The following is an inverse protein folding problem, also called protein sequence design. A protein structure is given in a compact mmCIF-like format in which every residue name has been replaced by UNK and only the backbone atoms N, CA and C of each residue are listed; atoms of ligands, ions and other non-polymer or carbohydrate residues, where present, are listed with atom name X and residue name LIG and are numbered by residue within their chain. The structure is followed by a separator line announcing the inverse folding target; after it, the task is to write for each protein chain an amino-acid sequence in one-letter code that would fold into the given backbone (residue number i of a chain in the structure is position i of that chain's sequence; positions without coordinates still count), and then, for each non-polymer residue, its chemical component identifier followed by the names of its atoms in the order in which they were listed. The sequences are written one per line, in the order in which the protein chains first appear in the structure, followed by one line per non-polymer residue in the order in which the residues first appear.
data_IF_910041865287
#
_entry.id   IF_910041865287
#
_cell.length_a   1.000
_cell.length_b   1.000
_cell.length_c   1.000
_cell.angle_alpha   90.00
_cell.angle_beta   90.00
_cell.angle_gamma   90.00
#
_symmetry.space_group_name_H-M   'P 1'
#
loop_
_entity.id
_entity.type
_entity.pdbx_description
1 polymer ?
#
# COMPACT_ATOMS: atom_id res chain seq x y z
N UNK A 1 33.31 4.26 4.34
CA UNK A 1 32.83 3.02 3.79
C UNK A 1 31.66 3.96 3.13
N UNK A 2 31.59 3.59 1.61
CA UNK A 2 30.66 4.20 0.60
C UNK A 2 29.38 3.27 0.75
N UNK A 3 28.00 4.00 0.62
CA UNK A 3 27.09 3.56 0.32
C UNK A 3 27.00 2.28 -0.63
N UNK A 4 26.53 1.28 -0.42
CA UNK A 4 26.30 -0.15 -1.29
C UNK A 4 25.61 0.31 -2.05
N UNK A 5 25.76 0.63 -3.09
CA UNK A 5 25.20 0.77 -4.58
C UNK A 5 24.32 -0.30 -4.73
N UNK A 6 23.47 -0.82 -4.37
CA UNK A 6 22.17 -1.76 -4.83
C UNK A 6 21.71 -0.93 -6.03
N UNK A 7 21.29 -1.90 -6.92
CA UNK A 7 21.15 -1.37 -8.45
C UNK A 7 19.42 -1.32 -7.63
N UNK A 8 19.22 -0.08 -8.58
CA UNK A 8 17.82 0.73 -8.11
C UNK A 8 17.16 -0.17 -8.77
N UNK A 9 16.31 -0.74 -8.04
CA UNK A 9 14.82 -1.49 -8.36
C UNK A 9 13.65 -0.61 -8.89
N UNK A 10 13.66 -0.67 -10.31
CA UNK A 10 12.71 -0.06 -10.82
C UNK A 10 11.29 -0.60 -11.15
N UNK A 11 10.43 -0.09 -10.15
CA UNK A 11 8.84 -0.59 -10.10
C UNK A 11 8.71 0.06 -11.68
N UNK A 12 7.21 -0.73 -11.57
CA UNK A 12 6.16 -0.42 -13.15
C UNK A 12 5.67 0.98 -13.13
N UNK A 13 5.24 1.22 -11.34
CA UNK A 13 5.20 2.56 -11.27
C UNK A 13 5.85 3.47 -11.96
N UNK A 14 7.59 3.43 -11.70
CA UNK A 14 8.32 4.35 -12.28
C UNK A 14 8.89 4.78 -13.83
N UNK A 15 7.77 3.66 -14.56
CA UNK A 15 7.97 3.39 -16.42
C UNK A 15 6.57 4.63 -16.59
N UNK A 16 5.83 4.02 -15.80
CA UNK A 16 4.11 5.66 -15.73
C UNK A 16 4.04 6.63 -15.01
N UNK A 17 4.84 6.99 -13.90
CA UNK A 17 4.97 8.01 -13.32
C UNK A 17 5.49 9.04 -14.51
N UNK A 18 5.29 10.21 -14.19
CA UNK A 18 5.74 11.58 -14.95
C UNK A 18 6.75 12.37 -14.43
N UNK A 19 7.15 12.25 -13.13
CA UNK A 19 7.83 13.32 -12.28
C UNK A 19 6.89 14.12 -11.06
N UNK A 20 7.62 15.11 -10.56
CA UNK A 20 6.74 16.03 -9.76
C UNK A 20 5.09 16.83 -10.51
N UNK A 21 4.99 16.88 -11.66
CA UNK A 21 3.73 17.53 -12.36
C UNK A 21 2.83 16.32 -12.14
N UNK A 22 3.27 15.23 -12.46
CA UNK A 22 2.17 14.10 -12.58
C UNK A 22 1.90 13.58 -11.27
N UNK A 23 3.08 13.75 -10.53
CA UNK A 23 2.25 13.60 -8.99
C UNK A 23 1.65 14.56 -8.34
N UNK A 24 1.48 15.85 -8.55
CA UNK A 24 0.65 17.39 -8.00
C UNK A 24 -0.48 16.68 -9.26
N UNK A 25 -0.56 15.90 -10.37
CA UNK A 25 -1.76 15.89 -11.07
C UNK A 25 -2.66 14.76 -10.30
N UNK A 26 -1.68 13.16 -9.81
CA UNK A 26 -2.84 12.65 -9.08
C UNK A 26 -3.06 13.07 -8.25
N UNK A 27 -2.75 13.81 -7.06
CA UNK A 27 -3.18 14.45 -5.98
C UNK A 27 -4.25 15.27 -5.87
N UNK A 28 -4.27 15.79 -7.56
CA UNK A 28 -5.16 17.41 -7.82
C UNK A 28 -6.43 16.26 -7.99
N UNK A 29 -6.62 15.00 -8.49
CA UNK A 29 -7.84 14.64 -9.03
C UNK A 29 -8.72 13.69 -7.80
N UNK A 30 -7.86 13.70 -6.47
CA UNK A 30 -8.56 13.49 -5.36
C UNK A 30 -9.05 14.50 -4.51
N UNK A 31 -8.52 15.68 -5.01
CA UNK A 31 -8.91 17.27 -4.08
C UNK A 31 -10.12 17.13 -5.15
N UNK A 32 -10.48 17.67 -6.20
CA UNK A 32 -11.44 17.28 -6.97
C UNK A 32 -12.46 16.27 -6.74
N UNK A 33 -11.97 15.36 -6.39
CA UNK A 33 -13.51 13.53 -6.06
C UNK A 33 -13.72 14.33 -4.65
N UNK A 34 -13.19 14.77 -4.07
CA UNK A 34 -13.48 15.21 -2.69
C UNK A 34 -14.39 16.61 -2.82
N UNK A 35 -14.44 17.96 -3.44
CA UNK A 35 -14.84 18.99 -3.37
C UNK A 35 -16.21 18.77 -4.00
N UNK A 36 -16.43 17.74 -5.20
CA UNK A 36 -17.40 16.70 -5.11
C UNK A 36 -18.40 16.06 -4.53
N UNK A 37 -17.86 16.22 -3.12
CA UNK A 37 -18.50 14.95 -1.95
C UNK A 37 -18.12 13.40 -2.19
N UNK A 38 -17.51 13.36 -3.42
CA UNK A 38 -17.46 11.89 -3.21
C UNK A 38 -16.59 11.69 -2.28
N UNK A 39 -16.14 10.41 -1.86
CA UNK A 39 -16.03 9.70 -0.08
C UNK A 39 -14.61 8.85 -1.01
N UNK A 40 -13.70 9.67 -0.85
CA UNK A 40 -12.67 8.87 -1.13
C UNK A 40 -11.34 8.20 0.21
N UNK A 41 -12.22 7.61 0.97
CA UNK A 41 -11.52 7.62 2.53
C UNK A 41 -11.70 6.45 3.08
N UNK A 42 -12.61 5.09 1.88
CA UNK A 42 -12.85 4.23 2.37
C UNK A 42 -11.92 2.87 2.61
N UNK A 43 -10.61 3.56 2.27
CA UNK A 43 -9.56 2.60 2.49
C UNK A 43 -8.94 2.87 4.12
N UNK A 44 -9.03 3.78 4.29
CA UNK A 44 -8.97 4.54 5.85
C UNK A 44 -9.86 4.10 6.97
N UNK A 45 -11.11 3.67 6.60
CA UNK A 45 -12.35 3.63 7.54
C UNK A 45 -11.85 2.00 7.35
N UNK A 46 -11.92 1.04 6.09
CA UNK A 46 -11.60 -0.39 6.69
C UNK A 46 -10.57 -0.46 7.72
N UNK A 47 -9.17 0.05 7.71
CA UNK A 47 -8.44 -0.17 8.45
C UNK A 47 -8.19 -0.24 9.49
N UNK A 48 -9.18 1.75 9.75
CA UNK A 48 -9.74 2.04 11.43
C UNK A 48 -10.72 1.25 11.89
N UNK A 49 -11.89 0.63 11.06
CA UNK A 49 -12.71 -0.83 11.52
C UNK A 49 -12.04 -1.97 12.02
N UNK A 50 -10.68 -2.70 11.23
CA UNK A 50 -10.15 -3.65 11.47
C UNK A 50 -9.58 -3.96 12.87
N UNK A 51 -8.78 -3.12 13.55
CA UNK A 51 -8.41 -3.35 15.39
C UNK A 51 -9.08 -2.18 15.96
N UNK A 52 -9.09 -2.58 17.50
CA UNK A 52 -9.06 -1.58 18.22
C UNK A 52 -8.32 -0.14 18.11
N UNK A 53 -8.06 0.62 17.89
CA UNK A 53 -7.98 1.98 18.15
C UNK A 53 -7.20 2.34 19.43
N UNK A 54 -5.96 3.46 19.05
CA UNK A 54 -5.26 3.46 18.18
C UNK A 54 -4.10 2.44 18.01
N UNK A 55 -3.99 2.15 16.43
CA UNK A 55 -2.90 1.54 15.55
C UNK A 55 -1.77 1.94 15.20
N UNK A 56 -0.94 1.02 14.95
CA UNK A 56 0.52 1.62 14.18
C UNK A 56 0.30 0.71 12.84
N UNK A 57 0.33 1.63 11.96
CA UNK A 57 0.28 1.70 10.70
C UNK A 57 1.28 1.91 9.71
N UNK A 58 1.54 1.20 8.78
CA UNK A 58 2.71 1.20 7.49
C UNK A 58 1.73 1.30 6.32
N UNK A 59 1.49 2.43 5.88
CA UNK A 59 1.27 2.83 4.35
C UNK A 59 2.41 2.47 3.62
N UNK A 60 2.13 1.10 2.90
CA UNK A 60 3.10 1.11 1.88
C UNK A 60 2.86 1.07 0.55
N UNK A 61 3.75 1.99 0.10
CA UNK A 61 3.45 2.41 -1.56
C UNK A 61 1.96 3.34 -0.89
N UNK A 62 2.31 4.58 -0.45
CA UNK A 62 1.05 5.33 0.31
C UNK A 62 1.22 6.14 -0.71
N UNK A 63 1.81 6.61 -2.02
CA UNK A 63 1.81 7.96 -3.26
C UNK A 63 1.91 8.91 -2.17
N UNK A 64 1.26 10.21 -2.57
CA UNK A 64 0.70 11.13 -2.21
C UNK A 64 0.29 11.43 -0.51
N UNK A 65 0.24 10.11 0.35
CA UNK A 65 0.06 10.32 1.56
C UNK A 65 -1.88 10.30 1.78
N UNK A 66 -2.71 10.00 0.80
CA UNK A 66 -4.19 10.53 1.02
C UNK A 66 -4.77 9.36 1.96
N UNK A 67 -3.87 7.83 2.23
CA UNK A 67 -4.63 7.36 3.14
C UNK A 67 -4.00 7.75 4.32
N UNK A 68 -2.70 7.37 4.46
CA UNK A 68 -1.85 7.92 5.73
C UNK A 68 -1.84 8.63 6.76
N UNK A 69 -2.38 10.04 5.89
CA UNK A 69 -2.98 11.47 6.28
C UNK A 69 -4.29 11.42 7.03
N UNK A 70 -5.11 10.56 6.13
CA UNK A 70 -6.49 10.47 6.77
C UNK A 70 -6.16 9.39 8.33
N UNK A 71 -5.59 8.44 8.27
CA UNK A 71 -5.58 7.53 9.39
C UNK A 71 -4.92 7.94 10.86
N UNK A 72 -3.67 9.03 10.29
CA UNK A 72 -3.23 9.67 11.12
C UNK A 72 -4.15 10.73 12.24
N UNK A 73 -5.32 11.61 11.31
CA UNK A 73 -6.27 12.46 11.50
C UNK A 73 -7.32 11.34 12.65
N UNK A 74 -7.66 9.85 12.08
CA UNK A 74 -8.36 9.53 13.12
C UNK A 74 -7.54 8.81 14.04
N UNK A 75 -6.39 9.89 14.79
CA UNK A 75 -5.69 9.18 15.74
C UNK A 75 -4.70 7.96 15.65
N UNK A 76 -4.17 7.29 14.56
CA UNK A 76 -3.45 6.15 14.75
C UNK A 76 -2.12 6.54 14.51
N UNK A 77 -0.85 6.01 15.04
CA UNK A 77 0.52 6.15 14.53
C UNK A 77 0.80 5.56 13.34
N UNK A 78 0.83 6.68 11.80
CA UNK A 78 1.34 5.92 10.76
C UNK A 78 2.48 5.95 10.59
N UNK A 79 3.22 5.42 9.28
CA UNK A 79 4.45 5.80 8.82
C UNK A 79 3.78 5.26 6.95
N UNK A 80 4.24 6.46 6.25
CA UNK A 80 3.98 6.35 4.65
C UNK A 80 5.00 6.04 4.25
N UNK A 81 5.53 4.90 3.37
CA UNK A 81 6.47 4.80 2.70
C UNK A 81 6.06 4.11 0.88
N UNK A 82 6.80 4.99 0.23
CA UNK A 82 6.97 5.17 -1.25
C UNK A 82 8.29 4.77 -2.25
N UNK A 83 8.40 4.32 -2.66
CA UNK A 83 9.11 4.22 -4.07
C UNK A 83 9.47 5.46 -4.94
N UNK A 84 8.56 6.63 -5.09
CA UNK A 84 8.55 7.23 -6.05
C UNK A 84 8.86 8.61 -5.05
N UNK A 85 9.80 9.13 -4.96
CA UNK A 85 10.36 10.49 -4.58
C UNK A 85 9.56 11.56 -4.63
N UNK A 86 8.57 12.20 -5.77
CA UNK A 86 8.22 13.03 -6.23
C UNK A 86 6.83 12.97 -5.33
N UNK A 87 6.38 11.90 -5.18
CA UNK A 87 4.56 11.34 -4.45
C UNK A 87 5.39 11.96 -2.91
N UNK A 88 6.59 11.25 -2.27
CA UNK A 88 6.73 11.51 -0.84
C UNK A 88 6.82 12.99 -0.98
N UNK A 89 7.47 13.81 -1.86
CA UNK A 89 7.40 14.91 -2.02
C UNK A 89 6.33 15.92 -1.66
N UNK A 90 4.90 15.56 -2.34
CA UNK A 90 3.72 16.21 -2.40
C UNK A 90 3.08 15.45 -1.35
N UNK A 91 3.38 14.73 -0.73
CA UNK A 91 2.78 14.27 0.76
C UNK A 91 3.46 14.81 1.80
N UNK A 92 4.43 15.48 2.19
CA UNK A 92 5.62 16.06 2.90
C UNK A 92 4.94 17.65 2.79
N UNK A 93 4.51 18.31 1.89
CA UNK A 93 4.33 19.08 1.61
C UNK A 93 2.72 19.54 1.88
N UNK A 94 2.01 18.25 1.70
CA UNK A 94 0.12 18.23 2.53
C UNK A 94 0.36 17.96 3.82
N UNK A 95 1.17 17.28 4.56
CA UNK A 95 1.19 17.04 5.99
C UNK A 95 2.04 16.84 6.32
N UNK A 96 2.36 17.65 7.77
CA UNK A 96 3.88 17.43 8.47
C UNK A 96 3.68 16.78 9.85
N UNK A 97 2.73 16.26 9.94
CA UNK A 97 2.42 15.09 11.16
C UNK A 97 2.86 13.99 10.81
N UNK A 98 2.11 13.13 9.94
CA UNK A 98 2.51 12.26 9.32
C UNK A 98 4.51 11.47 8.61
N UNK A 99 4.95 10.96 9.16
CA UNK A 99 5.91 10.25 8.88
C UNK A 99 6.11 9.46 7.54
N UNK A 100 6.66 10.36 6.40
CA UNK A 100 6.78 9.95 4.95
C UNK A 100 8.17 9.43 4.37
N UNK A 101 8.44 8.30 4.18
CA UNK A 101 9.73 7.35 4.00
C UNK A 101 10.04 7.25 2.58
N UNK A 102 10.87 7.66 1.46
CA UNK A 102 11.15 7.27 0.74
C UNK A 102 11.88 6.12 0.59
N UNK A 103 11.19 4.78 0.36
CA UNK A 103 12.24 3.71 -0.32
C UNK A 103 11.42 2.86 -0.88
N UNK A 104 11.93 1.99 -1.61
CA UNK A 104 11.46 0.39 -2.05
C UNK A 104 11.26 -0.29 -1.32
N UNK A 105 9.55 -0.90 -1.82
CA UNK A 105 9.28 -1.88 -0.29
C UNK A 105 9.80 -3.28 -0.73
N UNK A 106 10.40 -3.60 -1.60
CA UNK A 106 10.95 -5.25 -1.27
C UNK A 106 12.61 -5.05 -0.43
N UNK A 107 12.91 -3.55 -0.20
CA UNK A 107 14.50 -3.80 0.12
C UNK A 107 14.16 -2.71 1.64
N UNK A 108 13.13 -2.13 2.09
CA UNK A 108 12.45 -1.19 3.08
C UNK A 108 12.75 -2.12 4.42
N UNK A 109 13.55 -1.11 4.92
CA UNK A 109 13.93 -1.54 6.72
C UNK A 109 14.04 -0.22 7.19
N UNK A 110 12.82 -0.42 7.88
CA UNK A 110 12.83 0.22 9.15
C UNK A 110 13.10 -0.12 10.54
N UNK A 111 14.16 -0.20 10.78
CA UNK A 111 14.54 -0.59 12.23
C UNK A 111 14.42 -0.47 13.12
N UNK A 112 13.33 -2.11 13.73
CA UNK A 112 12.78 -1.53 14.98
C UNK A 112 11.36 -1.49 15.14
N UNK A 113 10.98 -1.18 14.08
CA UNK A 113 9.78 -1.15 13.93
C UNK A 113 8.93 -1.79 13.42
N UNK A 114 7.87 -2.05 14.88
CA UNK A 114 6.53 -3.00 14.23
C UNK A 114 5.66 -2.48 13.97
N UNK A 115 4.38 -3.16 12.95
CA UNK A 115 2.81 -2.40 12.42
C UNK A 115 2.00 -3.23 13.17
N UNK A 116 0.81 -2.90 13.50
CA UNK A 116 -0.22 -3.84 13.83
C UNK A 116 -0.89 -3.82 12.45
N UNK A 117 -1.08 -3.26 11.69
CA UNK A 117 -1.14 -2.91 10.44
C UNK A 117 -0.44 -2.80 9.13
N UNK A 118 0.27 -3.67 8.34
CA UNK A 118 0.89 -3.20 7.08
C UNK A 118 -0.35 -2.92 5.80
N UNK A 119 -0.73 -1.84 5.22
CA UNK A 119 -1.45 -1.82 4.10
C UNK A 119 -1.14 -1.83 2.93
N UNK A 120 -1.41 -2.15 1.60
CA UNK A 120 -1.17 -1.97 0.33
C UNK A 120 -2.21 -1.41 -0.40
N UNK A 121 -2.50 -0.38 -0.64
CA UNK A 121 -4.09 0.01 -1.15
C UNK A 121 -3.66 0.68 -2.27
N UNK A 122 -4.66 0.94 -3.48
CA UNK A 122 -4.15 2.06 -4.56
C UNK A 122 -3.70 1.38 -5.87
N UNK A 123 -3.74 -0.03 -6.08
CA UNK A 123 -3.03 -1.06 -7.01
C UNK A 123 -1.39 -1.44 -6.75
N UNK A 124 -1.29 -1.14 -5.38
CA UNK A 124 0.54 -1.09 -5.28
C UNK A 124 1.15 -2.71 -5.83
N UNK A 125 0.09 -3.48 -5.21
CA UNK A 125 0.45 -5.20 -5.45
C UNK A 125 0.58 -5.24 -7.19
N UNK A 126 -0.41 -4.84 -8.07
CA UNK A 126 0.33 -4.79 -9.88
C UNK A 126 1.03 -3.86 -9.80
N UNK A 127 1.73 -3.04 -9.47
CA UNK A 127 2.97 -2.04 -10.10
C UNK A 127 4.65 -2.21 -9.19
N UNK A 128 4.35 -2.92 -8.33
CA UNK A 128 5.77 -3.59 -8.15
C UNK A 128 7.06 -4.23 -8.98
N UNK A 129 7.71 -4.04 -8.70
CA UNK A 129 9.22 -4.94 -10.22
C UNK A 129 9.07 -6.05 -10.31
N UNK A 130 9.05 -6.11 -11.54
CA UNK A 130 9.09 -7.96 -11.76
C UNK A 130 9.97 -8.59 -10.88
N UNK A 131 9.33 -10.06 -10.40
CA UNK A 131 9.78 -10.67 -9.75
C UNK A 131 10.10 -10.09 -8.44
N UNK A 132 9.54 -9.31 -7.50
CA UNK A 132 9.84 -8.76 -6.50
C UNK A 132 8.32 -8.87 -5.59
N UNK A 133 7.62 -9.30 -5.63
CA UNK A 133 5.93 -9.63 -5.34
C UNK A 133 6.52 -10.41 -4.07
N UNK A 134 7.10 -11.50 -3.95
CA UNK A 134 7.64 -11.97 -3.01
C UNK A 134 8.67 -11.95 -2.01
N UNK A 135 9.93 -11.27 -2.09
CA UNK A 135 10.74 -10.67 -1.64
C UNK A 135 10.04 -9.13 -0.52
N UNK A 136 9.07 -8.71 -1.41
CA UNK A 136 7.96 -7.69 -0.95
C UNK A 136 7.35 -7.58 0.09
N UNK A 137 6.38 -9.08 0.10
CA UNK A 137 5.52 -9.40 1.37
C UNK A 137 6.58 -9.87 2.19
N UNK A 138 7.99 -10.24 1.85
CA UNK A 138 8.48 -11.17 3.12
C UNK A 138 8.92 -9.93 3.77
N UNK A 139 9.33 -8.63 3.35
CA UNK A 139 9.86 -7.52 4.05
C UNK A 139 9.02 -6.61 4.69
N UNK A 140 7.56 -6.81 4.04
CA UNK A 140 6.33 -6.23 4.68
C UNK A 140 5.79 -7.21 6.15
N UNK A 141 6.22 -9.05 6.20
CA UNK A 141 5.43 -9.35 7.05
C UNK A 141 6.50 -9.32 8.24
N UNK A 142 8.17 -8.60 7.84
CA UNK A 142 9.23 -8.38 9.00
C UNK A 142 8.79 -7.52 9.81
N UNK A 143 8.13 -6.66 9.38
CA UNK A 143 7.89 -5.06 10.03
C UNK A 143 6.02 -5.35 10.69
N UNK A 144 5.46 -6.69 10.55
CA UNK A 144 3.72 -7.24 11.34
C UNK A 144 4.18 -7.60 12.94
N UNK A 145 3.58 -6.57 13.69
CA UNK A 145 3.47 -7.44 14.40
C UNK A 145 3.21 -8.98 14.72
N UNK A 146 2.67 -9.87 15.86
CA UNK A 146 2.99 -10.93 15.79
C UNK A 146 1.32 -11.31 15.23
N UNK A 147 -0.16 -10.36 16.04
CA UNK A 147 -0.84 -10.48 15.55
C UNK A 147 -1.46 -9.64 14.45
N UNK A 148 -0.28 -8.91 14.23
CA UNK A 148 -0.81 -7.80 13.22
C UNK A 148 -1.09 -8.21 11.79
N UNK A 149 -1.69 -7.58 10.96
CA UNK A 149 -2.36 -8.24 9.53
C UNK A 149 -1.81 -7.40 8.24
N UNK A 150 -1.55 -7.91 7.34
CA UNK A 150 -1.08 -7.06 6.00
C UNK A 150 -2.65 -7.06 5.57
N UNK A 151 -3.03 -6.11 4.79
CA UNK A 151 -4.14 -5.85 3.67
C UNK A 151 -3.85 -5.08 2.69
N UNK A 152 -4.14 -6.13 1.72
CA UNK A 152 -3.89 -5.46 0.21
C UNK A 152 -4.94 -5.49 -0.37
N UNK A 153 -5.35 -4.27 -1.62
CA UNK A 153 -5.99 -4.20 -2.50
C UNK A 153 -5.67 -3.68 -4.09
N UNK A 154 -6.57 -4.50 -4.79
CA UNK A 154 -5.68 -4.63 -5.88
C UNK A 154 -6.77 -4.93 -7.35
N UNK A 155 -7.07 -4.62 -8.36
CA UNK A 155 -7.54 -4.66 -9.66
C UNK A 155 -6.96 -6.14 -10.36
N UNK A 156 -8.05 -6.56 -10.50
CA UNK A 156 -7.91 -8.15 -10.75
C UNK A 156 -7.46 -8.34 -12.56
N UNK A 157 -6.82 -9.40 -13.10
CA UNK A 157 -6.42 -8.98 -14.52
C UNK A 157 -8.46 -8.64 -15.19
N UNK A 158 -7.84 -8.29 -16.02
CA UNK A 158 -8.53 -7.04 -17.24
C UNK A 158 -9.42 -5.83 -16.52
N UNK A 159 -9.02 -5.72 -15.58
CA UNK A 159 -9.05 -4.19 -14.54
C UNK A 159 -8.32 -3.44 -14.56
N UNK A 160 -6.81 -3.83 -14.54
CA UNK A 160 -5.55 -3.42 -13.80
C UNK A 160 -5.10 -2.09 -14.64
N UNK A 161 -4.79 -0.83 -13.96
CA UNK A 161 -4.54 0.15 -14.83
C UNK A 161 -3.28 0.04 -15.43
N UNK A 162 -3.13 0.89 -16.90
CA UNK A 162 -2.34 0.67 -17.75
C UNK A 162 -1.13 0.85 -17.15
N UNK A 163 -0.19 0.41 -17.31
CA UNK A 163 0.94 -0.32 -17.15
C UNK A 163 1.20 -0.81 -16.02
N UNK A 164 0.08 -1.95 -15.26
CA UNK A 164 0.26 -2.56 -14.10
C UNK A 164 0.61 -3.89 -14.73
N UNK A 165 1.23 -4.76 -13.86
CA UNK A 165 0.97 -5.98 -13.81
C UNK A 165 -0.27 -6.87 -13.73
N UNK A 166 -0.78 -8.08 -14.02
CA UNK A 166 -1.99 -8.60 -14.05
C UNK A 166 -1.57 -9.50 -13.11
N UNK A 167 -1.99 -9.45 -11.91
CA UNK A 167 -2.01 -10.07 -10.72
C UNK A 167 -3.06 -10.83 -10.40
N UNK A 168 -3.50 -12.15 -10.45
CA UNK A 168 -4.61 -13.02 -9.98
C UNK A 168 -4.52 -13.06 -8.45
N UNK A 169 -5.86 -13.32 -7.85
CA UNK A 169 -5.82 -13.62 -6.17
C UNK A 169 -5.30 -15.16 -5.91
N UNK A 170 -4.73 -16.06 -6.97
CA UNK A 170 -4.08 -17.35 -7.07
C UNK A 170 -2.72 -17.07 -7.09
N UNK A 171 -2.34 -16.03 -7.92
CA UNK A 171 -0.63 -15.31 -7.79
C UNK A 171 -0.08 -14.96 -6.39
N UNK A 172 -1.05 -14.16 -6.05
CA UNK A 172 -0.84 -13.24 -5.01
C UNK A 172 -0.68 -14.19 -3.42
N UNK A 173 -1.65 -15.17 -3.45
CA UNK A 173 -2.05 -15.90 -2.36
C UNK A 173 -0.75 -16.86 -2.25
N UNK A 174 -0.32 -17.45 -3.39
CA UNK A 174 0.81 -18.32 -3.19
C UNK A 174 1.99 -17.60 -2.80
N UNK A 175 2.42 -16.49 -3.20
CA UNK A 175 3.42 -15.63 -2.85
C UNK A 175 3.52 -15.08 -1.89
N UNK A 176 1.78 -14.85 -1.17
CA UNK A 176 2.18 -14.44 0.50
C UNK A 176 2.36 -15.74 1.23
N UNK A 177 1.95 -17.15 0.78
CA UNK A 177 2.52 -18.41 1.58
C UNK A 177 3.51 -18.41 1.49
N UNK A 178 4.23 -18.14 0.36
CA UNK A 178 5.50 -18.15 0.44
C UNK A 178 6.89 -17.32 1.01
N UNK A 179 5.85 -16.21 1.10
CA UNK A 179 6.29 -15.00 2.14
C UNK A 179 6.32 -15.39 4.04
N UNK A 180 5.50 -16.45 4.02
CA UNK A 180 5.14 -16.94 5.49
C UNK A 180 3.68 -16.11 6.24
N UNK A 181 2.81 -15.50 5.31
CA UNK A 181 1.95 -14.89 5.56
C UNK A 181 0.92 -16.12 4.95
N UNK A 182 -0.64 -16.01 5.83
CA UNK A 182 -1.85 -16.61 5.96
C UNK A 182 -2.72 -15.89 5.92
N UNK A 183 -4.20 -16.42 4.30
CA UNK A 183 -5.34 -15.76 4.72
C UNK A 183 -5.82 -15.69 5.47
N UNK A 184 -6.71 -14.73 6.46
CA UNK A 184 -7.99 -14.18 7.07
C UNK A 184 -9.20 -14.33 5.99
N UNK A 185 -9.14 -13.54 5.44
CA UNK A 185 -10.63 -13.00 4.53
C UNK A 185 -10.23 -12.10 3.26
N UNK A 186 -11.54 -12.11 2.34
CA UNK A 186 -11.20 -12.01 1.04
C UNK A 186 -12.28 -11.20 1.16
N UNK A 187 -12.92 -9.58 0.64
CA UNK A 187 -13.85 -8.78 0.73
C UNK A 187 -13.50 -8.75 -1.34
N UNK A 188 -14.51 -7.45 -1.54
CA UNK A 188 -14.89 -7.25 -3.29
C UNK A 188 -14.88 -5.70 -3.12
N UNK A 189 -14.15 -5.34 -2.09
CA UNK A 189 -13.85 -3.37 -1.72
C UNK A 189 -13.84 -3.31 -0.45
N UNK A 190 -13.21 -2.01 -0.44
CA UNK A 190 -13.15 -1.04 0.91
C UNK A 190 -14.08 -1.22 1.73
N UNK A 191 -15.22 -1.66 1.54
CA UNK A 191 -16.57 -1.41 2.45
C UNK A 191 -17.11 -2.94 3.01
N UNK A 192 -15.78 -3.48 2.66
CA UNK A 192 -16.17 -4.86 3.39
C UNK A 192 -17.03 -5.61 3.33
N UNK A 193 -17.32 -5.65 1.94
CA UNK A 193 -18.35 -6.85 1.32
C UNK A 193 -17.70 -8.00 0.96
N UNK A 194 -18.34 -9.13 1.16
CA UNK A 194 -17.83 -10.08 0.52
C UNK A 194 -17.40 -10.85 -0.45
N UNK A 195 -15.98 -11.45 -0.92
CA UNK A 195 -15.47 -11.49 -2.01
C UNK A 195 -16.90 -13.05 -2.85
N UNK A 196 -17.05 -12.52 -4.00
CA UNK A 196 -17.87 -13.52 -4.40
C UNK A 196 -17.10 -14.29 -4.98
N UNK A 197 -16.02 -14.45 -5.04
CA UNK A 197 -15.02 -15.63 -6.29
C UNK A 197 -14.63 -15.20 -7.54
N UNK A 198 -15.16 -14.01 -7.86
CA UNK A 198 -14.67 -13.05 -9.27
C UNK A 198 -15.22 -11.94 -9.11
N UNK A 199 -14.43 -10.88 -9.75
CA UNK A 199 -15.17 -9.38 -10.19
C UNK A 199 -13.88 -9.03 -10.62
N UNK A 200 -13.81 -7.37 -10.79
CA UNK A 200 -12.59 -6.79 -11.32
C UNK A 200 -11.56 -6.45 -9.69
N UNK A 201 -11.97 -6.06 -8.54
CA UNK A 201 -10.92 -6.36 -7.22
C UNK A 201 -11.00 -6.74 -6.30
N UNK A 202 -9.92 -7.32 -5.69
CA UNK A 202 -10.14 -8.65 -4.77
C UNK A 202 -9.20 -7.66 -3.49
N UNK A 203 -9.90 -7.82 -2.18
CA UNK A 203 -8.90 -7.08 -1.21
C UNK A 203 -8.94 -8.05 -0.22
N UNK A 204 -7.15 -8.82 0.46
CA UNK A 204 -6.78 -9.80 1.07
C UNK A 204 -7.30 -9.21 2.15
N UNK A 205 -6.98 -9.80 3.24
CA UNK A 205 -6.63 -9.82 4.50
C UNK A 205 -6.11 -10.92 5.31
N UNK A 206 -4.34 -10.82 5.56
CA UNK A 206 -3.47 -11.38 5.80
C UNK A 206 -2.77 -11.71 7.18
N UNK A 207 -2.34 -12.32 7.46
CA UNK A 207 -1.55 -12.60 8.83
C UNK A 207 -0.46 -13.35 8.48
N UNK A 208 0.56 -13.08 9.67
CA UNK A 208 2.03 -14.31 9.57
C UNK A 208 1.07 -15.16 9.95
N UNK A 209 1.92 -16.19 9.25
CA UNK A 209 1.36 -17.99 9.30
C UNK A 209 2.41 -18.24 10.81
#
# INVERSE_FOLDING_TARGET
MAPDNLPEIRTRWSEVSGGIDAANAYQRRFDELLERGVDIHGEARFVNGLMPAPIRVLDAGCGTGRVATELTRLGHDVVGADADGDMIDVARERDDVTRFVHADLATLALRGQTFDVVLLAGNVVPFLADGTLVPTLRRLRAHLTPDGRLVAGWSLPGHEPEGAAQVSVEAFERAAFGAGLSLVRRHAGWDGERWPGDGSYCLAVLRPA
#
